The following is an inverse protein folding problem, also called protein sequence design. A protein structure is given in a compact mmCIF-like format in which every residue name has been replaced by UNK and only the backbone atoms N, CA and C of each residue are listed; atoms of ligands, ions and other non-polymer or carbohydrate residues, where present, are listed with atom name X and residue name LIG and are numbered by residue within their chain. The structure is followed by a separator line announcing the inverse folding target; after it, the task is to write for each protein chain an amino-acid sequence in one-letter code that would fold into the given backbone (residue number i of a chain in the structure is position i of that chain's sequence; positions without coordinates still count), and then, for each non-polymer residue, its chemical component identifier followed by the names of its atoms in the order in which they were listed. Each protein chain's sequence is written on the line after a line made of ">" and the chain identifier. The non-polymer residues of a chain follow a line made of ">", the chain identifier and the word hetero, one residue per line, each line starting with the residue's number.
data_IF_690285698609
#
_entry.id   IF_690285698609
#
_cell.length_a   1.000
_cell.length_b   1.000
_cell.length_c   1.000
_cell.angle_alpha   90.00
_cell.angle_beta   90.00
_cell.angle_gamma   90.00
#
_symmetry.space_group_name_H-M   'P 1'
#
loop_
_entity.id
_entity.type
_entity.pdbx_description
1 polymer ?
#
# COMPACT_ATOMS: atom_id res chain seq x y z
N UNK A 1 -15.08 4.71 60.84
CA UNK A 1 -16.03 4.30 60.14
C UNK A 1 -15.37 4.32 58.93
N UNK A 2 -15.16 3.50 58.26
CA UNK A 2 -14.77 3.21 56.85
C UNK A 2 -15.57 2.58 55.43
N UNK A 3 -15.49 3.91 54.28
CA UNK A 3 -16.28 3.44 53.79
C UNK A 3 -15.46 3.37 52.11
N UNK A 4 -15.41 2.00 51.78
CA UNK A 4 -14.89 1.52 50.34
C UNK A 4 -14.88 1.78 49.35
N UNK A 5 -13.82 2.76 48.37
CA UNK A 5 -14.04 2.40 47.06
C UNK A 5 -14.17 0.92 46.30
N UNK A 6 -14.83 1.48 45.97
CA UNK A 6 -15.35 0.70 44.44
C UNK A 6 -14.35 0.36 43.46
N UNK A 7 -13.54 -0.70 43.01
CA UNK A 7 -13.51 -0.77 42.06
C UNK A 7 -13.87 -1.03 40.66
N UNK A 8 -13.60 -0.28 39.70
CA UNK A 8 -14.45 -1.01 38.23
C UNK A 8 -13.69 -1.95 37.58
N UNK A 9 -15.62 -2.72 37.56
CA UNK A 9 -15.33 -4.06 36.98
C UNK A 9 -15.15 -3.85 35.63
N UNK A 10 -14.23 -4.83 34.90
CA UNK A 10 -13.66 -4.98 33.74
C UNK A 10 -15.28 -5.71 33.23
N UNK A 11 -15.93 -5.31 32.39
CA UNK A 11 -16.72 -5.81 31.18
C UNK A 11 -16.54 -6.25 29.88
N UNK A 12 -15.97 -7.90 30.32
CA UNK A 12 -15.56 -8.61 28.79
C UNK A 12 -16.57 -8.70 27.91
N UNK A 13 -16.73 -8.13 26.73
CA UNK A 13 -17.50 -7.84 25.85
C UNK A 13 -17.25 -8.89 24.73
N UNK A 14 -17.47 -9.87 24.35
CA UNK A 14 -17.76 -10.98 23.51
C UNK A 14 -17.65 -10.17 22.19
N UNK A 15 -16.84 -10.38 21.33
CA UNK A 15 -16.58 -10.15 20.17
C UNK A 15 -17.88 -11.49 19.08
N UNK A 16 -18.60 -10.16 18.50
CA UNK A 16 -19.36 -10.91 17.84
C UNK A 16 -19.20 -10.84 16.36
N UNK A 17 -18.33 -11.85 15.34
CA UNK A 17 -18.24 -11.86 14.27
C UNK A 17 -19.78 -12.47 13.51
N UNK A 18 -19.81 -11.24 12.40
CA UNK A 18 -21.09 -11.41 12.05
C UNK A 18 -20.56 -12.21 10.04
N UNK A 19 -20.34 -12.82 9.67
CA UNK A 19 -20.11 -13.52 8.32
C UNK A 19 -21.64 -13.87 7.66
N UNK A 20 -21.66 -12.82 6.57
CA UNK A 20 -22.97 -12.73 5.74
C UNK A 20 -23.13 -13.58 5.12
N UNK A 21 -23.75 -14.72 4.97
CA UNK A 21 -23.90 -15.75 4.15
C UNK A 21 -24.75 -15.90 3.53
N UNK A 22 -25.12 -15.55 2.32
CA UNK A 22 -26.08 -15.40 1.25
C UNK A 22 -26.96 -16.91 0.93
N UNK A 23 -28.00 -16.96 1.90
CA UNK A 23 -28.68 -18.67 1.38
C UNK A 23 -29.71 -17.56 0.13
N UNK A 24 -29.26 -18.34 -1.11
CA UNK A 24 -30.22 -17.92 -2.00
C UNK A 24 -31.28 -19.86 -2.48
N UNK A 25 -32.62 -19.27 -2.00
CA UNK A 25 -33.68 -20.16 -2.19
C UNK A 25 -33.52 -21.31 -3.33
N UNK A 26 -33.33 -22.64 -3.58
CA UNK A 26 -32.98 -24.31 -4.25
C UNK A 26 -33.69 -23.97 -5.38
N UNK A 27 -33.83 -23.87 -6.48
CA UNK A 27 -33.69 -24.95 -7.54
C UNK A 27 -32.82 -25.36 -8.59
N UNK A 28 -32.80 -27.33 -8.16
CA UNK A 28 -31.94 -27.95 -9.15
C UNK A 28 -31.00 -27.58 -10.16
N UNK A 29 -29.74 -27.44 -9.32
CA UNK A 29 -28.79 -27.61 -9.76
C UNK A 29 -27.31 -28.78 -9.21
N UNK A 30 -26.95 -29.79 -10.00
CA UNK A 30 -25.89 -30.50 -9.59
C UNK A 30 -24.99 -30.26 -8.64
N UNK A 31 -24.76 -30.34 -7.15
CA UNK A 31 -23.88 -29.96 -6.34
C UNK A 31 -22.61 -30.61 -6.79
N UNK A 32 -22.22 -29.28 -7.50
CA UNK A 32 -20.50 -29.18 -7.89
C UNK A 32 -20.38 -29.15 -5.75
N UNK A 33 -19.51 -29.91 -5.35
CA UNK A 33 -18.84 -29.84 -3.95
C UNK A 33 -18.11 -28.41 -3.88
N UNK A 34 -18.83 -27.71 -3.34
CA UNK A 34 -18.11 -26.39 -3.24
C UNK A 34 -16.94 -26.64 -2.49
N UNK A 35 -15.48 -26.46 -2.48
CA UNK A 35 -14.20 -26.54 -1.90
C UNK A 35 -15.08 -25.62 -0.12
N UNK A 36 -14.23 -26.42 0.88
CA UNK A 36 -14.74 -26.21 1.95
C UNK A 36 -14.22 -24.23 2.20
N UNK A 37 -14.96 -23.74 2.46
CA UNK A 37 -14.13 -22.34 2.45
C UNK A 37 -12.85 -22.35 3.41
N UNK A 38 -12.09 -21.72 2.96
CA UNK A 38 -10.31 -21.91 3.65
C UNK A 38 -10.95 -21.64 4.82
N UNK A 39 -10.15 -22.05 5.65
CA UNK A 39 -10.05 -21.56 7.20
C UNK A 39 -9.05 -20.48 7.65
N UNK A 40 -10.11 -19.89 7.69
CA UNK A 40 -9.45 -18.43 8.40
C UNK A 40 -9.66 -18.52 9.79
N UNK A 41 -8.25 -18.03 10.84
CA UNK A 41 -8.44 -18.02 12.20
C UNK A 41 -7.80 -16.39 13.04
N UNK A 42 -8.42 -16.47 14.01
CA UNK A 42 -8.52 -14.67 14.36
C UNK A 42 -8.04 -15.64 16.14
N UNK A 43 -6.92 -15.19 16.49
CA UNK A 43 -6.37 -15.39 17.90
C UNK A 43 -6.11 -13.72 18.60
N UNK A 44 -6.38 -13.33 19.78
CA UNK A 44 -6.53 -11.75 20.40
C UNK A 44 -5.17 -12.09 21.77
N UNK A 45 -4.01 -11.54 21.20
CA UNK A 45 -3.67 -11.39 22.58
C UNK A 45 -3.90 -10.46 23.40
N UNK A 46 -4.28 -10.31 24.77
CA UNK A 46 -4.94 -8.53 25.10
C UNK A 46 -3.30 -7.94 25.48
N UNK A 47 -3.71 -6.84 25.55
CA UNK A 47 -2.60 -5.88 25.80
C UNK A 47 -2.08 -5.83 27.34
N UNK A 48 -0.89 -5.71 27.09
CA UNK A 48 -0.28 -5.54 28.34
C UNK A 48 0.06 -4.13 28.67
N UNK A 49 0.94 -3.65 29.81
CA UNK A 49 1.40 -2.40 30.66
C UNK A 49 2.22 -1.67 29.57
N UNK A 50 2.66 -2.35 28.62
CA UNK A 50 3.72 -1.66 27.63
C UNK A 50 3.29 -1.82 26.54
N UNK A 51 2.32 -2.72 25.94
CA UNK A 51 1.94 -2.43 24.91
C UNK A 51 0.51 -2.80 24.28
N UNK A 52 0.35 -2.53 22.94
CA UNK A 52 -1.55 -2.78 22.96
C UNK A 52 -1.69 -3.83 22.60
N UNK A 53 -2.99 -4.56 21.87
CA UNK A 53 -3.07 -5.95 21.55
C UNK A 53 -2.83 -6.65 20.75
N UNK A 54 -2.33 -7.48 20.37
CA UNK A 54 -1.90 -8.40 19.12
C UNK A 54 -2.86 -9.34 18.82
N UNK A 55 -3.20 -9.05 17.36
CA UNK A 55 -4.64 -9.72 16.58
C UNK A 55 -3.57 -10.37 15.55
N UNK A 56 -3.41 -11.98 15.91
CA UNK A 56 -2.93 -12.92 14.87
C UNK A 56 -4.07 -13.27 14.07
N UNK A 57 -3.69 -12.81 12.64
CA UNK A 57 -4.91 -13.76 11.70
C UNK A 57 -3.92 -14.24 10.62
N UNK A 58 -4.50 -15.97 10.25
CA UNK A 58 -4.30 -16.87 9.57
C UNK A 58 -4.70 -16.90 8.97
N UNK A 59 -4.17 -17.91 8.01
CA UNK A 59 -5.39 -18.64 6.93
C UNK A 59 -4.89 -18.05 5.74
N UNK A 60 -6.39 -18.51 4.58
CA UNK A 60 -6.76 -17.77 3.19
C UNK A 60 -7.42 -17.37 3.24
N UNK A 61 -8.06 -16.40 2.01
CA UNK A 61 -9.05 -15.89 2.51
C UNK A 61 -9.67 -14.66 1.39
N UNK A 62 -11.06 -15.20 0.83
CA UNK A 62 -10.99 -14.35 -0.90
C UNK A 62 -12.09 -13.32 -0.65
N UNK A 63 -11.85 -12.43 0.30
CA UNK A 63 -12.79 -11.19 0.53
C UNK A 63 -12.17 -10.13 1.65
N UNK A 64 -12.93 -8.95 1.45
CA UNK A 64 -12.68 -7.74 2.26
C UNK A 64 -12.52 -8.75 4.18
N UNK A 65 -11.25 -8.17 4.88
CA UNK A 65 -11.22 -8.53 6.24
C UNK A 65 -11.33 -7.00 6.76
N UNK A 66 -12.17 -6.65 7.96
CA UNK A 66 -12.54 -5.44 8.40
C UNK A 66 -12.48 -5.80 10.02
N UNK A 67 -11.62 -4.89 10.71
CA UNK A 67 -11.17 -4.92 11.84
C UNK A 67 -11.96 -3.69 12.55
N UNK A 68 -13.22 -3.97 13.80
CA UNK A 68 -14.04 -3.24 14.02
C UNK A 68 -13.54 -3.25 15.17
N UNK A 69 -13.69 -1.68 16.13
CA UNK A 69 -13.39 -1.58 17.47
C UNK A 69 -11.70 -2.13 17.82
N UNK A 70 -11.31 -1.46 16.85
CA UNK A 70 -9.49 -1.47 16.86
C UNK A 70 -9.03 -0.67 18.34
N UNK A 71 -8.28 -1.22 19.41
CA UNK A 71 -7.53 -0.36 20.61
C UNK A 71 -6.44 0.03 19.83
N UNK A 72 -6.11 1.03 21.03
CA UNK A 72 -5.02 2.20 20.58
C UNK A 72 -3.48 0.99 20.41
N UNK A 73 -2.53 0.93 19.79
CA UNK A 73 -1.60 0.49 19.27
C UNK A 73 -2.03 -0.91 19.10
N UNK A 74 -2.48 -1.19 18.53
CA UNK A 74 -3.24 -3.02 18.31
C UNK A 74 -2.33 -2.98 17.14
N UNK A 75 -1.37 -4.26 16.81
CA UNK A 75 -0.73 -4.82 16.41
C UNK A 75 -1.55 -6.33 15.60
N UNK A 76 -1.90 -6.15 14.30
CA UNK A 76 -2.14 -6.77 13.83
C UNK A 76 -1.11 -7.79 12.48
N UNK A 77 -0.77 -9.14 13.34
CA UNK A 77 0.27 -9.65 12.74
C UNK A 77 -0.53 -10.58 11.77
N UNK A 78 -0.41 -10.48 10.29
CA UNK A 78 -0.61 -10.94 9.17
C UNK A 78 0.20 -11.96 8.49
N UNK A 79 1.18 -12.15 9.11
CA UNK A 79 2.20 -12.91 8.20
C UNK A 79 1.74 -13.97 8.31
N UNK A 80 1.12 -14.94 8.55
CA UNK A 80 0.35 -16.07 8.09
C UNK A 80 -1.03 -15.79 7.42
N UNK A 81 -1.33 -14.96 6.42
CA UNK A 81 -2.58 -14.31 6.26
C UNK A 81 -2.44 -13.85 4.76
N UNK A 82 -2.96 -14.71 3.26
CA UNK A 82 -2.99 -14.33 2.18
C UNK A 82 -4.18 -14.52 2.33
N UNK A 83 -4.85 -13.41 1.33
CA UNK A 83 -6.01 -12.44 0.27
C UNK A 83 -5.24 -13.27 -1.05
N UNK A 84 -6.51 -14.28 -1.10
CA UNK A 84 -6.75 -14.99 -2.70
C UNK A 84 -7.69 -15.08 -3.02
N UNK A 85 -8.84 -14.07 -3.94
CA UNK A 85 -10.00 -13.73 -4.20
C UNK A 85 -10.30 -15.23 -5.56
N UNK A 86 -11.45 -14.85 -6.08
CA UNK A 86 -11.55 -16.14 -7.32
C UNK A 86 -11.31 -14.83 -7.96
N UNK A 87 -10.96 -15.20 -9.67
CA UNK A 87 -10.56 -14.46 -11.15
C UNK A 87 -12.37 -13.61 -11.21
N UNK A 88 -13.10 -14.13 -10.82
CA UNK A 88 -14.68 -13.89 -11.26
C UNK A 88 -15.20 -12.96 -10.20
N UNK A 89 -14.11 -12.76 -8.85
CA UNK A 89 -14.68 -12.02 -8.12
C UNK A 89 -13.12 -11.04 -7.54
N UNK A 90 -12.99 -10.51 -8.42
CA UNK A 90 -11.54 -9.58 -7.65
C UNK A 90 -11.53 -8.72 -6.69
N UNK A 91 -11.09 -8.55 -5.86
CA UNK A 91 -11.14 -8.02 -4.32
C UNK A 91 -11.10 -6.75 -4.08
N UNK A 92 -11.74 -5.93 -4.24
CA UNK A 92 -11.65 -4.34 -4.20
C UNK A 92 -10.91 -3.88 -2.92
N UNK A 93 -10.94 -4.21 -1.39
CA UNK A 93 -10.16 -3.97 -0.55
C UNK A 93 -9.86 -5.37 0.18
N UNK A 94 -8.64 -5.73 0.41
CA UNK A 94 -7.53 -7.19 0.94
C UNK A 94 -8.19 -6.78 2.84
N UNK A 95 -7.81 -5.51 3.35
CA UNK A 95 -7.77 -5.90 4.71
C UNK A 95 -8.31 -4.00 4.48
N UNK A 96 -8.59 -4.25 6.14
CA UNK A 96 -9.10 -2.43 6.82
C UNK A 96 -8.80 -2.50 8.19
N UNK A 97 -8.29 -1.85 8.96
CA UNK A 97 -8.39 -1.55 10.23
C UNK A 97 -8.39 0.45 10.24
N UNK A 98 -9.09 0.55 11.68
CA UNK A 98 -9.38 1.62 12.45
C UNK A 98 -10.60 2.44 11.74
N UNK A 99 -11.22 1.76 10.85
CA UNK A 99 -12.76 2.75 10.09
C UNK A 99 -13.73 2.62 11.34
N UNK A 100 -13.77 3.93 12.38
CA UNK A 100 -14.38 3.27 13.90
C UNK A 100 -14.71 5.34 14.09
N UNK A 101 -16.01 5.54 15.10
CA UNK A 101 -15.78 6.60 15.03
C UNK A 101 -14.75 7.28 16.27
N UNK A 102 -14.03 6.53 16.60
CA UNK A 102 -12.83 7.23 17.61
C UNK A 102 -11.69 5.93 16.63
N UNK A 103 -10.93 6.61 15.51
CA UNK A 103 -9.99 6.40 15.61
C UNK A 103 -8.33 5.75 16.64
N UNK A 104 -8.40 4.77 16.32
CA UNK A 104 -6.91 4.76 17.67
C UNK A 104 -6.12 5.77 17.26
N UNK A 105 -5.09 5.61 17.93
CA UNK A 105 -4.02 6.82 17.74
C UNK A 105 -2.74 5.80 17.12
N UNK A 106 -2.69 4.71 17.37
CA UNK A 106 -1.20 4.19 16.43
C UNK A 106 -2.19 2.46 15.93
N UNK A 107 -1.71 1.77 15.03
CA UNK A 107 -1.82 0.78 14.89
C UNK A 107 -0.55 0.23 13.75
N UNK A 108 -0.67 -1.55 13.79
CA UNK A 108 0.52 -1.81 13.29
C UNK A 108 -0.13 -3.01 12.07
N UNK A 109 0.40 -3.35 10.88
CA UNK A 109 0.46 -4.39 10.16
C UNK A 109 1.63 -5.13 9.86
N UNK A 110 2.07 -6.30 10.53
CA UNK A 110 3.06 -6.83 10.19
C UNK A 110 2.67 -8.17 9.01
N UNK A 111 3.61 -7.96 7.76
CA UNK A 111 3.31 -8.82 6.52
C UNK A 111 1.86 -8.96 6.19
N UNK A 112 1.24 -10.04 5.84
CA UNK A 112 -0.15 -9.76 4.43
C UNK A 112 0.42 -10.04 3.59
N UNK A 113 -0.19 -11.47 2.87
CA UNK A 113 -0.11 -11.68 1.54
C UNK A 113 -1.53 -11.24 0.33
N UNK A 114 -1.24 -10.18 -0.23
CA UNK A 114 -2.46 -10.11 -0.88
C UNK A 114 -2.35 -10.23 -2.16
N UNK A 115 -3.47 -11.08 -3.34
CA UNK A 115 -3.22 -10.85 -4.44
C UNK A 115 -4.80 -10.71 -4.80
N UNK A 116 -5.40 -8.82 -5.47
CA UNK A 116 -6.28 -8.76 -5.97
C UNK A 116 -7.17 -9.27 -6.89
N UNK A 117 -6.00 -10.28 -7.85
CA UNK A 117 -6.67 -11.00 -8.85
C UNK A 117 -7.56 -10.15 -10.14
N UNK A 118 -7.01 -8.56 -10.09
CA UNK A 118 -8.00 -7.55 -11.33
C UNK A 118 -7.46 -7.97 -12.33
N UNK A 119 -8.64 -8.20 -13.29
CA UNK A 119 -8.48 -8.79 -14.47
C UNK A 119 -7.27 -7.96 -15.26
N UNK A 120 -6.38 -9.05 -16.40
CA UNK A 120 -5.11 -8.03 -17.25
C UNK A 120 -6.02 -7.01 -18.00
N UNK A 121 -7.12 -7.90 -18.71
CA UNK A 121 -7.73 -7.07 -19.57
C UNK A 121 -7.91 -5.48 -19.40
N UNK A 122 -8.44 -5.35 -18.31
CA UNK A 122 -9.28 -4.22 -17.58
C UNK A 122 -8.21 -2.97 -18.19
N UNK A 123 -9.16 -1.76 -18.62
CA UNK A 123 -8.17 -0.64 -18.77
C UNK A 123 -7.99 0.19 -17.30
N UNK A 124 -6.74 1.54 -17.78
CA UNK A 124 -7.38 2.19 -16.28
C UNK A 124 -8.43 2.48 -15.77
N UNK A 125 -9.56 2.89 -16.55
CA UNK A 125 -10.75 3.51 -16.22
C UNK A 125 -11.83 2.08 -15.59
N UNK A 126 -11.24 1.22 -16.11
CA UNK A 126 -12.50 0.40 -15.65
C UNK A 126 -11.73 -0.39 -13.89
N UNK A 127 -10.49 0.05 -14.08
CA UNK A 127 -10.01 -0.63 -12.77
C UNK A 127 -10.15 0.58 -11.75
N UNK A 128 -9.90 1.76 -12.11
CA UNK A 128 -10.53 2.72 -10.98
C UNK A 128 -11.69 2.98 -10.52
N UNK A 129 -12.67 2.98 -11.55
CA UNK A 129 -14.22 2.43 -11.31
C UNK A 129 -14.41 1.68 -10.19
N UNK A 130 -13.63 0.55 -10.29
CA UNK A 130 -13.71 -0.56 -9.42
C UNK A 130 -13.30 -0.23 -7.84
N UNK A 131 -12.58 0.65 -7.31
CA UNK A 131 -11.92 1.27 -6.44
C UNK A 131 -11.36 0.17 -5.33
N UNK A 132 -10.69 0.68 -4.44
CA UNK A 132 -9.91 -0.05 -3.18
C UNK A 132 -8.32 -0.44 -3.49
N UNK A 133 -7.78 -0.84 -2.53
CA UNK A 133 -6.57 -1.08 -2.17
C UNK A 133 -6.26 -2.30 -0.81
N UNK A 134 -5.16 -2.72 -1.40
CA UNK A 134 -4.50 -4.21 -0.55
C UNK A 134 -4.72 -4.01 0.76
N UNK A 135 -4.51 -2.36 1.58
CA UNK A 135 -4.49 -2.10 2.92
C UNK A 135 -5.24 -0.90 3.29
N UNK A 136 -6.03 -0.25 3.78
CA UNK A 136 -6.47 0.63 4.10
C UNK A 136 -6.73 0.70 5.69
N UNK A 137 -5.94 2.08 6.03
CA UNK A 137 -5.71 2.06 7.60
C UNK A 137 -6.53 3.28 8.01
N UNK A 138 -7.22 3.63 9.18
CA UNK A 138 -6.95 5.09 9.23
C UNK A 138 -6.80 4.69 11.33
N UNK A 139 -5.85 5.90 11.59
CA UNK A 139 -5.21 6.33 12.82
C UNK A 139 -4.94 7.68 12.80
N UNK A 140 -4.91 8.59 13.69
CA UNK A 140 -4.96 9.57 14.14
C UNK A 140 -3.34 9.87 14.57
N UNK A 141 -2.44 8.96 15.39
CA UNK A 141 -1.04 9.06 15.18
C UNK A 141 -0.01 8.04 14.13
N UNK A 142 0.49 7.25 14.42
CA UNK A 142 1.55 6.43 13.37
C UNK A 142 0.41 5.34 13.35
N UNK A 143 0.89 5.13 11.48
CA UNK A 143 0.30 4.03 10.76
C UNK A 143 1.95 3.07 10.23
N UNK A 144 1.83 2.14 10.70
CA UNK A 144 3.22 1.08 10.30
C UNK A 144 2.32 -0.36 9.12
N UNK A 145 3.42 -0.52 8.16
CA UNK A 145 3.08 -1.63 7.20
C UNK A 145 4.42 -2.06 7.26
N UNK A 146 4.28 -3.15 7.50
CA UNK A 146 6.07 -3.74 7.40
C UNK A 146 6.19 -5.23 7.10
N UNK A 147 7.05 -5.47 5.63
CA UNK A 147 6.77 -7.09 5.17
C UNK A 147 5.56 -7.32 4.41
N UNK A 148 4.82 -6.20 4.10
CA UNK A 148 3.78 -6.98 3.21
C UNK A 148 4.10 -7.10 1.95
N UNK A 149 3.18 -8.31 0.87
CA UNK A 149 3.50 -8.92 -0.34
C UNK A 149 2.24 -8.31 -0.95
N UNK A 150 2.37 -7.67 -2.08
CA UNK A 150 0.64 -6.64 -2.42
C UNK A 150 1.05 -7.34 -4.01
N UNK A 151 0.33 -7.52 -4.54
CA UNK A 151 0.27 -7.57 -5.94
C UNK A 151 -1.36 -7.57 -6.63
N UNK A 152 -1.30 -6.97 -7.62
CA UNK A 152 -2.79 -6.94 -8.39
C UNK A 152 -3.59 -6.36 -8.26
N UNK A 153 -3.66 -5.00 -7.02
CA UNK A 153 -4.87 -4.49 -6.48
C UNK A 153 -4.96 -2.65 -7.49
N UNK A 154 -5.75 -2.24 -7.00
CA UNK A 154 -5.86 -1.14 -7.66
C UNK A 154 -4.85 0.21 -7.08
N UNK A 155 -5.18 0.47 -5.85
CA UNK A 155 -4.11 1.10 -4.97
C UNK A 155 -3.25 -0.04 -4.43
N UNK A 156 -2.46 0.13 -3.88
CA UNK A 156 -1.27 -0.29 -2.28
C UNK A 156 -1.97 -0.46 -1.44
N UNK A 157 -1.31 0.49 -0.35
CA UNK A 157 -2.00 1.34 0.81
C UNK A 157 -2.57 2.67 0.30
N UNK A 158 -3.98 2.90 1.74
CA UNK A 158 -4.29 4.23 1.67
C UNK A 158 -4.18 4.08 3.28
N UNK A 159 -3.09 5.15 3.95
CA UNK A 159 -3.13 5.79 5.17
C UNK A 159 -4.28 6.54 5.36
N UNK A 160 -5.16 7.06 6.38
CA UNK A 160 -6.02 7.92 6.56
C UNK A 160 -5.78 8.28 7.99
N UNK A 161 -5.91 9.84 8.95
CA UNK A 161 -6.30 9.84 9.99
C UNK A 161 -7.78 10.09 10.35
N UNK A 162 -8.60 10.40 9.07
CA UNK A 162 -10.08 10.60 8.90
C UNK A 162 -10.76 9.56 8.57
N UNK A 163 -11.86 8.81 9.17
CA UNK A 163 -13.28 8.05 9.04
C UNK A 163 -13.71 8.64 7.63
N UNK A 164 -13.61 7.27 6.33
CA UNK A 164 -14.40 8.02 5.12
C UNK A 164 -15.95 8.21 5.51
N UNK A 165 -16.55 7.81 6.88
CA UNK A 165 -18.24 7.95 7.26
C UNK A 165 -18.06 9.82 7.67
N UNK A 166 -17.04 10.15 7.91
CA UNK A 166 -16.76 11.65 8.19
C UNK A 166 -16.26 12.45 7.79
N UNK A 167 -17.10 13.73 7.65
CA UNK A 167 -16.73 15.05 7.30
C UNK A 167 -14.91 15.01 7.12
N UNK A 168 -14.23 15.14 6.20
CA UNK A 168 -12.94 15.51 6.24
C UNK A 168 -12.62 16.62 7.55
N UNK A 169 -11.32 16.14 7.98
CA UNK A 169 -10.60 16.85 9.10
C UNK A 169 -9.76 16.29 9.40
N UNK A 170 -8.80 16.60 8.34
CA UNK A 170 -7.23 16.17 8.69
C UNK A 170 -6.03 17.32 9.79
N UNK A 171 -6.32 15.99 10.62
CA UNK A 171 -6.16 16.20 11.80
C UNK A 171 -4.32 16.78 11.73
N UNK A 172 -3.71 16.24 10.88
CA UNK A 172 -2.48 16.40 10.66
C UNK A 172 -1.70 16.35 12.00
N UNK A 173 -1.42 15.10 12.97
CA UNK A 173 -1.51 14.54 13.76
C UNK A 173 -0.65 12.98 14.04
N UNK A 174 -0.44 12.56 12.97
CA UNK A 174 -0.19 11.36 12.65
C UNK A 174 0.88 10.89 11.28
N UNK A 175 1.22 10.11 10.92
CA UNK A 175 2.30 9.85 10.41
C UNK A 175 2.09 8.04 9.83
N UNK A 176 3.23 8.18 8.59
CA UNK A 176 2.88 6.62 8.08
C UNK A 176 4.83 6.36 8.02
N UNK A 177 4.54 4.88 7.94
CA UNK A 177 5.50 4.01 7.83
C UNK A 177 5.29 2.49 6.77
N UNK A 178 6.13 2.69 5.46
CA UNK A 178 6.06 1.31 5.03
C UNK A 178 7.40 1.17 4.82
N UNK A 179 7.71 -0.39 5.03
CA UNK A 179 9.06 -0.92 5.33
C UNK A 179 8.80 -2.00 5.04
N UNK A 180 10.45 -2.52 4.04
CA UNK A 180 10.81 -4.25 3.69
C UNK A 180 9.20 -5.06 3.08
N UNK A 181 8.59 -3.98 2.16
CA UNK A 181 7.32 -4.55 1.69
C UNK A 181 7.44 -4.77 0.07
N UNK A 182 7.31 -5.88 -0.33
CA UNK A 182 7.10 -5.90 -2.11
C UNK A 182 5.80 -6.09 -3.07
N UNK A 183 5.74 -4.91 -3.87
CA UNK A 183 4.47 -4.37 -4.12
C UNK A 183 4.80 -4.58 -6.03
N UNK A 184 3.45 -4.76 -6.48
CA UNK A 184 3.83 -5.59 -8.06
C UNK A 184 2.32 -5.59 -8.60
N UNK A 185 2.33 -4.99 -9.73
CA UNK A 185 0.99 -5.15 -10.45
C UNK A 185 0.30 -3.39 -9.86
N UNK A 186 0.53 -2.76 -9.57
CA UNK A 186 -0.57 -1.62 -8.56
C UNK A 186 -0.86 -0.89 -9.90
N UNK A 187 -2.10 -1.28 -10.04
CA UNK A 187 -3.30 -0.28 -11.12
C UNK A 187 -3.28 1.44 -11.15
N UNK A 188 -3.38 2.23 -9.92
CA UNK A 188 -3.56 3.23 -10.04
C UNK A 188 -2.21 3.65 -9.01
N UNK A 189 -2.87 4.02 -7.39
CA UNK A 189 -2.15 4.89 -6.52
C UNK A 189 -1.20 3.76 -5.67
N UNK A 190 0.02 3.57 -5.72
CA UNK A 190 0.89 2.20 -4.83
C UNK A 190 0.66 2.94 -3.46
N UNK A 191 0.99 4.19 -3.17
CA UNK A 191 0.23 4.59 -2.06
C UNK A 191 0.18 5.84 -2.41
N UNK A 192 -1.30 6.00 -1.74
CA UNK A 192 -2.79 6.95 -1.76
C UNK A 192 -3.18 7.90 -0.90
N UNK A 193 -1.70 8.67 -0.42
CA UNK A 193 -1.63 9.59 0.47
C UNK A 193 -2.84 10.79 0.53
N UNK A 194 -4.22 10.73 0.11
CA UNK A 194 -5.11 12.15 -0.01
C UNK A 194 -5.39 12.75 1.58
N UNK A 195 -4.90 12.11 2.30
CA UNK A 195 -4.72 13.25 3.66
C UNK A 195 -3.70 13.96 4.12
N UNK A 196 -2.50 14.56 3.40
CA UNK A 196 -1.25 14.60 2.94
C UNK A 196 -0.38 14.16 4.91
N UNK A 197 -0.60 12.94 5.09
CA UNK A 197 -0.08 12.22 6.13
C UNK A 197 1.24 12.66 5.73
N UNK A 198 2.82 13.29 6.80
CA UNK A 198 4.07 12.92 6.65
C UNK A 198 4.68 11.65 6.80
N UNK A 199 5.72 10.88 6.33
CA UNK A 199 5.67 9.32 6.38
C UNK A 199 7.10 9.06 5.89
N UNK A 200 7.28 7.86 6.14
CA UNK A 200 8.67 7.11 5.38
C UNK A 200 7.98 5.89 4.92
N UNK A 201 9.11 5.79 3.78
CA UNK A 201 9.43 4.49 2.96
C UNK A 201 10.45 3.99 3.10
N UNK A 202 10.77 3.06 3.40
CA UNK A 202 12.12 2.31 3.80
C UNK A 202 11.88 0.60 3.13
N UNK A 203 13.29 0.58 2.03
CA UNK A 203 13.70 -0.75 2.19
C UNK A 203 12.60 -1.44 1.20
N UNK A 204 11.51 -0.87 0.62
CA UNK A 204 10.59 -1.79 -0.42
C UNK A 204 11.13 -1.74 -1.88
N UNK A 205 10.39 -2.64 -2.12
CA UNK A 205 10.48 -3.17 -3.63
C UNK A 205 9.25 -3.00 -4.04
N UNK A 206 9.51 -2.05 -5.29
CA UNK A 206 7.96 -1.31 -5.99
C UNK A 206 8.18 -1.86 -7.41
N UNK A 207 7.73 -3.03 -8.05
CA UNK A 207 8.10 -3.32 -9.12
C UNK A 207 7.03 -3.54 -10.13
N UNK A 208 6.98 -2.52 -10.66
CA UNK A 208 5.78 -2.53 -11.98
C UNK A 208 4.71 -1.60 -11.54
N UNK A 209 4.48 -0.76 -11.11
CA UNK A 209 3.53 0.26 -10.09
C UNK A 209 3.14 1.37 -11.34
N UNK A 210 1.78 1.59 -11.60
CA UNK A 210 1.17 2.55 -12.54
C UNK A 210 1.62 3.99 -11.69
N UNK A 211 1.24 4.49 -10.71
CA UNK A 211 1.56 5.14 -9.95
C UNK A 211 2.59 5.20 -8.42
N UNK A 212 3.73 5.79 -8.36
CA UNK A 212 4.33 5.34 -7.35
C UNK A 212 3.97 5.89 -5.52
N UNK A 213 3.60 7.22 -5.40
CA UNK A 213 2.94 7.97 -4.55
C UNK A 213 2.50 8.96 -5.11
N UNK A 214 1.25 9.05 -4.52
CA UNK A 214 0.09 9.96 -4.86
C UNK A 214 -0.29 10.81 -3.16
N UNK A 215 -0.56 12.26 -3.29
CA UNK A 215 -0.78 13.03 -2.44
C UNK A 215 -1.61 13.88 -3.03
N UNK A 216 -2.64 14.00 -2.74
CA UNK A 216 -3.84 15.40 -3.40
C UNK A 216 -5.47 15.18 -2.57
N UNK A 217 -5.76 16.26 -2.71
CA UNK A 217 -7.23 16.19 -2.25
C UNK A 217 -8.00 15.60 -2.89
N UNK A 218 -8.79 14.67 -1.63
CA UNK A 218 -9.52 13.73 -1.96
C UNK A 218 -10.89 14.52 -3.13
N UNK A 219 -11.24 13.94 -4.03
CA UNK A 219 -12.23 14.54 -4.68
C UNK A 219 -13.88 13.84 -4.11
N UNK A 220 -14.02 14.81 -3.15
CA UNK A 220 -15.78 13.98 -2.53
C UNK A 220 -17.30 14.40 -3.95
N UNK A 221 -17.22 13.67 -4.35
CA UNK A 221 -18.95 13.65 -5.50
C UNK A 221 -17.72 14.44 -6.54
N UNK A 222 -16.62 14.85 -7.17
CA UNK A 222 -16.38 15.73 -8.01
C UNK A 222 -16.24 16.71 -7.80
N UNK A 223 -16.42 17.30 -6.72
CA UNK A 223 -15.82 18.43 -5.86
C UNK A 223 -14.30 18.46 -5.76
N UNK A 224 -13.25 19.44 -5.98
CA UNK A 224 -12.53 19.41 -5.14
C UNK A 224 -12.05 21.14 -4.65
N UNK A 225 -12.83 20.64 -3.19
CA UNK A 225 -13.01 22.37 -2.41
C UNK A 225 -12.66 22.03 -1.04
N UNK A 226 -11.84 20.92 -0.75
CA UNK A 226 -10.96 21.47 0.56
C UNK A 226 -9.71 21.94 0.85
N UNK A 227 -9.17 23.24 0.91
CA UNK A 227 -9.08 24.14 1.58
C UNK A 227 -8.16 23.22 2.89
N UNK A 228 -7.58 22.24 3.16
CA UNK A 228 -6.84 21.28 3.87
C UNK A 228 -5.54 21.95 4.35
N UNK A 229 -4.96 22.82 6.15
CA UNK A 229 -4.33 22.49 6.29
C UNK A 229 -3.50 21.76 6.29
N UNK A 230 -2.65 21.31 5.32
CA UNK A 230 -1.97 19.77 4.65
C UNK A 230 -0.48 19.39 5.77
N UNK A 231 -0.13 20.49 6.48
CA UNK A 231 1.29 20.26 7.21
C UNK A 231 0.83 21.09 8.46
N UNK A 232 0.86 20.07 9.51
CA UNK A 232 0.34 20.63 10.59
C UNK A 232 1.32 21.64 11.23
N UNK A 233 1.22 22.76 11.97
CA UNK A 233 2.63 23.36 12.20
C UNK A 233 3.52 22.36 13.48
N UNK A 234 2.99 21.25 13.75
CA UNK A 234 3.98 19.75 14.64
C UNK A 234 4.55 19.31 13.96
N UNK A 235 3.99 19.15 12.01
CA UNK A 235 4.15 18.09 11.66
C UNK A 235 5.73 18.10 10.84
N UNK A 236 6.40 17.28 10.27
CA UNK A 236 6.93 16.77 9.40
C UNK A 236 6.67 17.60 7.91
N UNK A 237 7.44 18.69 7.36
CA UNK A 237 6.94 18.73 5.92
C UNK A 237 7.75 17.61 5.11
N UNK A 238 8.18 16.82 5.26
CA UNK A 238 8.85 15.67 4.37
C UNK A 238 8.10 14.40 4.88
N UNK A 239 8.27 13.81 3.45
CA UNK A 239 7.72 12.54 3.33
C UNK A 239 9.39 11.90 3.06
N UNK A 240 9.85 11.02 3.47
CA UNK A 240 11.48 9.96 3.46
C UNK A 240 11.23 8.90 2.42
N UNK A 241 11.88 8.50 1.59
CA UNK A 241 12.12 7.40 0.92
C UNK A 241 13.51 7.22 0.80
N UNK A 242 13.65 5.92 1.18
CA UNK A 242 15.08 5.64 1.98
C UNK A 242 15.36 4.10 1.32
N UNK A 243 16.40 3.76 0.36
CA UNK A 243 16.47 2.54 -0.15
C UNK A 243 16.17 1.88 -1.03
N UNK A 244 14.84 2.09 -1.23
CA UNK A 244 13.85 2.16 -2.24
C UNK A 244 13.94 1.74 -3.65
N UNK A 245 13.61 0.48 -4.22
CA UNK A 245 13.60 0.46 -5.62
C UNK A 245 12.37 0.57 -6.66
N UNK A 246 11.77 1.38 -6.83
CA UNK A 246 10.45 1.54 -7.75
C UNK A 246 11.16 1.97 -8.98
N UNK A 247 9.85 1.02 -9.53
CA UNK A 247 10.10 0.65 -11.42
C UNK A 247 8.24 0.48 -11.95
N UNK A 248 7.99 1.99 -12.75
CA UNK A 248 7.25 2.23 -13.06
C UNK A 248 6.83 0.92 -14.55
N UNK A 249 5.84 0.82 -14.63
CA UNK A 249 5.49 -0.14 -15.75
C UNK A 249 3.72 0.13 -16.06
N UNK A 250 3.58 -0.35 -17.34
CA UNK A 250 2.19 -0.90 -17.80
C UNK A 250 1.22 -2.13 -16.93
N UNK A 251 0.48 -1.53 -16.04
CA UNK A 251 -0.17 -2.57 -15.60
C UNK A 251 -2.17 -2.85 -15.77
N UNK A 252 -2.25 -1.54 -16.58
CA UNK A 252 -3.58 -1.47 -17.12
C UNK A 252 -3.72 -1.92 -18.78
N UNK A 253 -4.66 -3.10 -19.16
CA UNK A 253 -4.76 -3.73 -20.23
C UNK A 253 -5.01 -2.25 -21.48
N UNK A 254 -4.16 -1.62 -22.07
CA UNK A 254 -4.59 -0.96 -23.35
C UNK A 254 -3.97 0.44 -23.55
N UNK A 255 -3.09 0.07 -22.03
CA UNK A 255 -2.24 1.54 -21.81
C UNK A 255 -1.16 1.28 -22.69
N UNK A 256 -1.02 2.94 -23.17
CA UNK A 256 0.25 3.21 -23.73
C UNK A 256 1.47 3.06 -23.56
N UNK A 257 1.15 3.52 -22.04
CA UNK A 257 2.82 3.79 -21.18
C UNK A 257 2.12 3.34 -19.54
N UNK A 258 3.54 3.77 -18.62
CA UNK A 258 2.88 3.79 -17.34
C UNK A 258 2.14 5.14 -16.64
N UNK A 259 2.18 5.41 -15.51
CA UNK A 259 1.59 6.30 -14.96
C UNK A 259 2.58 7.34 -14.61
N UNK A 260 2.75 7.82 -13.32
CA UNK A 260 3.70 8.74 -13.20
C UNK A 260 5.06 8.52 -11.73
N UNK A 261 5.76 9.14 -11.36
CA UNK A 261 6.83 8.52 -9.86
C UNK A 261 5.84 9.60 -8.90
N UNK A 262 5.44 10.95 -9.20
CA UNK A 262 4.35 11.69 -7.96
C UNK A 262 3.28 11.84 -8.72
N UNK A 263 2.10 11.84 -8.14
CA UNK A 263 1.38 12.69 -8.41
C UNK A 263 1.14 13.08 -7.32
N UNK A 264 1.27 14.64 -7.39
CA UNK A 264 1.51 15.05 -6.54
C UNK A 264 0.42 16.89 -6.77
N UNK A 265 -0.71 16.98 -6.26
CA UNK A 265 -2.14 17.83 -6.46
C UNK A 265 -2.67 17.99 -5.50
N UNK A 266 -1.53 19.26 -4.54
CA UNK A 266 -2.50 20.11 -3.38
C UNK A 266 -2.80 20.97 -3.85
N UNK A 267 -4.43 21.43 -4.15
CA UNK A 267 -5.33 22.19 -4.72
C UNK A 267 -5.15 23.10 -3.34
N UNK A 268 -4.72 24.65 -3.52
CA UNK A 268 -4.18 25.32 -2.45
C UNK A 268 -3.88 24.46 -1.06
N UNK A 269 -3.49 23.54 -1.18
CA UNK A 269 -2.86 22.76 -0.07
C UNK A 269 -1.41 22.68 -0.53
N UNK A 270 -0.07 22.87 0.69
CA UNK A 270 0.90 22.28 0.08
C UNK A 270 1.03 20.94 0.51
N UNK A 271 2.41 20.17 -0.64
CA UNK A 271 2.60 19.01 -0.76
C UNK A 271 3.60 19.03 0.48
N UNK A 272 3.62 18.02 0.59
CA UNK A 272 5.09 17.35 1.24
C UNK A 272 6.16 17.96 0.78
N UNK A 273 7.85 18.17 0.80
CA UNK A 273 8.95 17.53 0.18
C UNK A 273 9.23 16.31 0.19
N UNK A 274 9.63 15.74 -1.39
CA UNK A 274 10.41 14.34 -0.69
C UNK A 274 11.66 14.43 -0.91
N UNK A 275 12.07 13.59 0.27
CA UNK A 275 13.56 13.17 0.28
C UNK A 275 14.01 12.25 0.30
N UNK A 276 14.75 12.08 -0.94
CA UNK A 276 15.09 10.43 -1.39
C UNK A 276 16.59 10.10 -0.99
N UNK A 277 16.88 9.34 -0.73
CA UNK A 277 18.13 8.77 0.09
C UNK A 277 18.15 6.71 -0.86
N UNK A 278 19.13 7.33 -1.11
CA UNK A 278 19.69 5.73 -1.88
C UNK A 278 18.58 5.10 -2.66
N UNK A 279 17.49 5.77 -3.04
CA UNK A 279 16.55 4.90 -4.15
C UNK A 279 16.97 4.88 -5.35
N UNK A 280 16.17 4.16 -6.13
CA UNK A 280 16.43 3.65 -7.58
C UNK A 280 15.35 3.82 -8.45
N UNK A 281 15.14 4.29 -9.27
CA UNK A 281 13.75 4.74 -10.20
C UNK A 281 13.86 3.80 -11.65
N UNK A 282 13.25 2.99 -11.83
CA UNK A 282 13.37 2.94 -13.57
C UNK A 282 11.82 2.77 -14.37
N UNK A 283 12.33 2.65 -15.39
CA UNK A 283 11.29 2.47 -16.38
C UNK A 283 11.37 2.17 -17.80
N UNK A 284 10.75 1.14 -18.73
CA UNK A 284 10.63 0.81 -19.45
C UNK A 284 10.16 1.44 -20.75
N UNK A 285 9.30 2.71 -20.48
CA UNK A 285 8.53 3.13 -21.80
C UNK A 285 8.33 4.13 -20.90
N UNK A 286 7.74 5.53 -22.43
CA UNK A 286 7.50 6.59 -22.14
C UNK A 286 6.28 6.49 -21.20
N UNK A 287 5.90 7.36 -20.22
CA UNK A 287 4.44 7.46 -19.35
C UNK A 287 3.55 8.05 -20.39
N UNK A 288 2.12 7.53 -20.40
CA UNK A 288 0.90 7.82 -20.95
C UNK A 288 0.53 9.45 -21.04
N UNK A 289 1.28 10.25 -20.51
CA UNK A 289 0.78 11.41 -20.47
C UNK A 289 1.91 12.21 -20.43
N UNK A 290 3.17 11.19 -21.13
CA UNK A 290 4.67 11.95 -21.59
C UNK A 290 5.43 12.02 -20.64
N UNK A 291 6.69 12.13 -20.86
CA UNK A 291 7.90 12.06 -20.06
C UNK A 291 7.85 12.99 -18.83
N UNK A 292 7.32 14.00 -18.67
CA UNK A 292 6.96 14.78 -17.22
C UNK A 292 6.60 14.00 -16.41
N UNK A 293 5.86 12.96 -16.53
CA UNK A 293 5.47 11.83 -15.58
C UNK A 293 6.49 11.06 -14.51
N UNK A 294 7.66 10.84 -15.17
CA UNK A 294 9.01 10.82 -14.66
C UNK A 294 9.98 11.89 -14.30
N UNK A 295 9.03 13.25 -14.01
CA UNK A 295 10.16 14.30 -13.34
C UNK A 295 9.98 13.93 -11.89
N UNK A 296 10.81 14.36 -10.92
CA UNK A 296 10.93 14.69 -9.46
C UNK A 296 10.39 15.84 -9.39
N UNK A 297 9.74 15.95 -8.08
CA UNK A 297 8.89 17.53 -7.45
C UNK A 297 10.19 18.41 -7.35
N UNK A 298 9.85 19.70 -7.60
CA UNK A 298 11.01 20.53 -8.18
C UNK A 298 11.49 20.76 -6.40
N UNK A 299 11.33 20.53 -5.35
CA UNK A 299 11.26 20.81 -3.88
C UNK A 299 12.22 19.46 -3.25
N UNK A 300 12.35 18.55 -4.37
CA UNK A 300 13.12 17.55 -3.77
C UNK A 300 14.71 17.56 -3.52
N UNK A 301 14.61 16.85 -2.11
CA UNK A 301 15.90 16.70 -1.80
C UNK A 301 16.36 15.67 -1.92
N UNK A 302 17.59 15.57 -2.86
CA UNK A 302 18.70 13.91 -3.16
C UNK A 302 20.11 13.90 -1.77
N UNK A 303 20.20 12.57 -1.30
CA UNK A 303 20.86 12.41 -0.56
C UNK A 303 21.47 11.26 -0.85
N UNK A 304 22.68 11.02 -0.71
CA UNK A 304 23.54 10.14 -1.00
C UNK A 304 23.59 9.32 -2.61
N UNK A 305 23.21 8.13 -2.89
CA UNK A 305 23.45 7.99 -4.60
C UNK A 305 21.98 7.19 -4.99
N UNK A 306 21.49 8.35 -5.77
CA UNK A 306 19.99 7.87 -6.06
C UNK A 306 20.48 7.60 -7.98
N UNK A 307 19.61 6.83 -8.39
CA UNK A 307 19.59 6.66 -9.83
C UNK A 307 18.31 6.50 -10.76
N UNK A 308 18.41 7.08 -11.63
CA UNK A 308 16.85 6.90 -13.02
C UNK A 308 17.75 5.70 -13.84
N UNK A 309 17.66 4.72 -13.95
CA UNK A 309 17.84 3.42 -15.06
C UNK A 309 16.43 3.44 -16.14
N UNK A 310 17.02 3.86 -17.30
CA UNK A 310 16.20 3.91 -18.33
C UNK A 310 15.82 2.00 -19.15
N UNK A 311 15.59 1.77 -18.81
CA UNK A 311 15.59 0.23 -19.20
C UNK A 311 15.03 -0.11 -20.39
N UNK A 312 14.55 1.59 -21.82
CA UNK A 312 14.53 1.28 -23.28
C UNK A 312 15.85 1.00 -23.32
N UNK A 313 15.54 1.37 -25.09
CA UNK A 313 16.83 2.13 -26.01
C UNK A 313 17.53 3.16 -25.18
N UNK A 314 18.79 3.18 -25.37
CA UNK A 314 20.02 4.03 -25.15
C UNK A 314 20.03 4.61 -25.81
N UNK A 315 19.90 6.36 -25.30
CA UNK A 315 19.85 7.30 -26.06
C UNK A 315 18.30 8.42 -26.25
N UNK A 316 16.99 7.02 -25.80
CA UNK A 316 16.14 7.54 -26.03
C UNK A 316 14.98 8.08 -24.61
N UNK A 317 15.38 8.24 -23.73
CA UNK A 317 15.12 9.01 -22.13
C UNK A 317 14.92 10.81 -22.51
N UNK A 318 13.94 10.73 -22.66
CA UNK A 318 13.19 12.01 -22.79
C UNK A 318 13.29 12.87 -21.68
N UNK A 319 13.12 12.11 -20.53
CA UNK A 319 12.69 13.10 -18.90
C UNK A 319 13.75 13.90 -18.92
N UNK A 320 13.89 14.73 -17.91
CA UNK A 320 14.27 15.28 -17.18
C UNK A 320 15.30 15.34 -16.17
N UNK A 321 16.76 14.49 -15.84
CA UNK A 321 17.56 13.92 -14.85
C UNK A 321 17.46 15.41 -13.75
N UNK A 322 17.44 15.11 -12.78
CA UNK A 322 17.89 16.50 -11.62
C UNK A 322 19.30 15.87 -11.09
N UNK A 323 19.40 17.40 -10.64
CA UNK A 323 21.07 17.12 -10.34
C UNK A 323 20.74 15.96 -8.96
N UNK A 324 21.91 15.03 -8.80
CA UNK A 324 21.50 14.49 -7.89
C UNK A 324 21.20 13.24 -8.28
N UNK A 325 20.59 13.15 -9.03
CA UNK A 325 20.62 11.43 -10.30
C UNK A 325 21.84 11.19 -11.01
N UNK A 326 22.02 10.04 -10.93
CA UNK A 326 22.36 9.36 -12.41
C UNK A 326 21.23 8.89 -13.06
N UNK A 327 21.80 9.39 -14.14
CA UNK A 327 20.60 7.81 -14.99
C UNK A 327 21.90 6.95 -15.57
N UNK A 328 20.80 5.87 -16.05
CA UNK A 328 21.66 4.35 -16.68
C UNK A 328 21.09 4.28 -17.45
N UNK A 329 20.99 3.74 -18.69
CA UNK A 329 20.08 3.73 -20.02
C UNK A 329 20.35 2.63 -20.65
N UNK A 330 19.44 1.59 -21.30
CA UNK A 330 20.05 0.72 -22.14
C UNK A 330 20.20 -0.74 -21.13
N UNK A 331 21.05 -1.67 -21.89
CA UNK A 331 21.81 -2.90 -20.91
C UNK A 331 22.17 -2.71 -19.58
N UNK A 332 22.83 -1.35 -19.96
CA UNK A 332 23.42 -1.50 -18.38
C UNK A 332 22.44 -0.94 -17.29
N UNK A 333 21.26 -0.33 -17.63
CA UNK A 333 20.16 -0.14 -16.88
C UNK A 333 19.35 -1.50 -16.57
N UNK A 334 19.19 -2.57 -17.21
CA UNK A 334 18.29 -3.70 -17.33
C UNK A 334 19.50 -4.33 -16.30
N UNK A 335 20.56 -4.61 -16.59
CA UNK A 335 21.40 -5.37 -15.74
C UNK A 335 21.28 -4.81 -14.29
N UNK A 336 21.59 -3.98 -14.10
CA UNK A 336 21.40 -3.46 -12.64
C UNK A 336 20.47 -2.92 -12.06
N UNK A 337 19.31 -2.75 -13.07
CA UNK A 337 17.73 -3.43 -11.93
C UNK A 337 17.47 -4.78 -11.89
N UNK A 338 18.46 -5.48 -12.90
CA UNK A 338 17.84 -7.27 -12.09
C UNK A 338 18.66 -7.43 -11.24
N UNK A 339 20.02 -6.71 -10.74
CA UNK A 339 20.93 -6.90 -9.87
C UNK A 339 20.33 -5.86 -8.57
N UNK A 340 19.62 -4.71 -8.42
CA UNK A 340 19.30 -4.74 -7.13
C UNK A 340 17.70 -5.16 -7.05
N UNK A 341 16.95 -5.58 -7.69
CA UNK A 341 15.95 -6.37 -7.56
C UNK A 341 15.91 -8.04 -7.24
N UNK A 342 17.12 -8.56 -7.55
CA UNK A 342 17.53 -10.08 -6.71
C UNK A 342 18.14 -9.87 -5.91
N UNK A 343 19.07 -8.69 -5.40
CA UNK A 343 19.55 -8.44 -4.04
C UNK A 343 18.42 -8.43 -3.12
N UNK A 344 18.02 -7.61 -3.67
CA UNK A 344 16.31 -6.87 -2.54
C UNK A 344 15.60 -8.38 -1.92
N UNK A 345 15.04 -8.85 -3.05
CA UNK A 345 14.50 -10.23 -3.24
C UNK A 345 14.97 -11.46 -2.44
N UNK A 346 16.31 -11.65 -2.25
CA UNK A 346 17.07 -12.74 -1.58
C UNK A 346 17.22 -12.29 0.03
N UNK A 347 17.47 -10.44 0.16
CA UNK A 347 17.88 -10.48 1.42
C UNK A 347 16.16 -10.39 2.09
N UNK A 348 15.16 -10.14 1.42
CA UNK A 348 14.14 -9.89 2.11
C UNK A 348 13.17 -11.32 1.70
N UNK A 349 14.34 -12.48 1.74
CA UNK A 349 13.57 -14.30 2.06
C UNK A 349 12.52 -14.45 0.54
N UNK A 350 12.64 -13.42 -0.83
CA UNK A 350 12.06 -14.38 -1.82
C UNK A 350 13.00 -14.81 -2.74
N UNK A 351 12.78 -15.53 -3.59
CA UNK A 351 12.70 -16.17 -4.80
C UNK A 351 13.74 -15.22 -6.22
N UNK A 352 14.80 -15.24 -6.76
CA UNK A 352 15.30 -14.68 -7.32
C UNK A 352 14.83 -14.90 -8.74
N UNK A 353 14.33 -13.23 -9.86
CA UNK A 353 13.88 -13.60 -10.65
C UNK A 353 14.37 -13.74 -11.96
N UNK A 354 14.18 -14.17 -13.35
CA UNK A 354 15.33 -14.23 -14.18
C UNK A 354 15.77 -12.68 -14.61
N UNK A 355 16.42 -12.40 -15.63
CA UNK A 355 16.95 -11.41 -16.02
C UNK A 355 16.59 -10.64 -17.21
N UNK A 356 15.51 -11.30 -17.62
CA UNK A 356 14.31 -11.10 -19.05
C UNK A 356 13.29 -11.25 -18.36
N UNK A 357 13.01 -11.30 -16.87
CA UNK A 357 11.62 -11.35 -16.44
C UNK A 357 11.54 -10.17 -15.69
N UNK A 358 10.84 -8.60 -16.67
CA UNK A 358 9.91 -7.43 -16.71
C UNK A 358 9.04 -7.72 -16.51
N UNK A 359 7.96 -8.95 -16.60
CA UNK A 359 6.69 -8.66 -16.45
C UNK A 359 5.71 -9.30 -14.63
N UNK A 360 5.80 -8.13 -14.88
CA UNK A 360 5.43 -8.40 -12.72
C UNK A 360 4.23 -8.86 -12.83
N UNK A 361 3.06 -8.08 -13.81
CA UNK A 361 1.64 -9.39 -13.90
C UNK A 361 1.88 -10.43 -13.66
N UNK A 362 2.83 -11.60 -13.90
CA UNK A 362 3.40 -12.56 -13.94
C UNK A 362 4.52 -13.03 -12.27
N UNK A 363 4.67 -12.00 -11.48
CA UNK A 363 5.71 -12.37 -10.36
C UNK A 363 4.57 -13.35 -9.28
N UNK A 364 5.63 -14.40 -8.58
CA UNK A 364 5.20 -15.20 -7.76
C UNK A 364 4.28 -14.36 -6.61
N UNK A 365 3.36 -14.63 -6.08
CA UNK A 365 2.30 -14.28 -5.07
C UNK A 365 2.78 -15.25 -3.73
N UNK A 366 3.94 -15.07 -3.46
CA UNK A 366 3.99 -15.87 -2.10
C UNK A 366 4.45 -14.79 -1.05
N UNK A 367 4.04 -15.45 -0.01
CA UNK A 367 4.93 -14.91 1.54
C UNK A 367 6.69 -15.20 1.20
N UNK A 368 7.29 -14.03 2.05
CA UNK A 368 8.69 -14.70 2.33
C UNK A 368 8.72 -15.57 3.33
N UNK A 369 10.17 -16.31 2.63
CA UNK A 369 10.81 -17.76 3.30
C UNK A 369 11.47 -17.47 4.75
N UNK A 370 11.58 -16.17 4.95
CA UNK A 370 12.29 -15.28 6.28
C UNK A 370 12.05 -14.13 6.36
N UNK A 371 11.26 -13.14 7.49
CA UNK A 371 11.41 -11.55 7.12
C UNK A 371 12.69 -11.19 7.40
N UNK A 372 12.76 -9.95 7.11
CA UNK A 372 13.82 -8.87 7.32
C UNK A 372 13.68 -8.61 8.87
N UNK A 373 14.65 -9.02 9.56
CA UNK A 373 14.93 -8.29 10.98
C UNK A 373 14.93 -6.84 11.21
#
# INVERSE_FOLDING_TARGET
>A
MQIRRSAPTLSFRTVVWIAMIASGLATGLQRVSADPPPKFQAIVTPATAESGPIVKLSGRFGSRYTAYDVAENTIFNLRDMQWDPRSEHPLPTAFSAGEQPKPPTNLTILGGVVDGRIPLDWSWSVTHAFSGSAFYTVATGQQIIDGARIHNVQDGWRPRETPEFRPRAYLNTGSFVMRNCYVTGIRDDCIENDEFLPGKIEDCLFDGVFTFYSEQNETINGVRTLEVPTIGPAESPDVFVTRSLIRLDVTSGGEPGPGTLFKLHGYKSPNHRIVLTDCTFAASQEPRAGWKQLNFPKTTEFRGTNHLLWLGETGKFGGKVPDGITLVEGDAARAKWHDLRNRWLTTHGYETRAADDLNTMQTPVAAPTRMAD
#
